data_IF_336183344673
#
_entry.id   IF_336183344673
#
_cell.length_a   1.000
_cell.length_b   1.000
_cell.length_c   1.000
_cell.angle_alpha   90.00
_cell.angle_beta   90.00
_cell.angle_gamma   90.00
#
_symmetry.space_group_name_H-M   'P 1'
#
loop_
_entity.id
_entity.type
_entity.pdbx_description
1 polymer ?
#
# COMPACT_ATOMS: atom_id res chain seq x y z
N UNK A 1 35.22 -8.80 31.83
CA UNK A 1 36.82 -8.48 31.62
C UNK A 1 36.87 -9.98 30.55
N UNK A 2 37.42 -9.88 29.41
CA UNK A 2 37.89 -10.91 28.95
C UNK A 2 36.99 -11.08 27.01
N UNK A 3 37.99 -10.54 25.98
CA UNK A 3 38.88 -10.49 25.33
C UNK A 3 38.86 -11.79 25.02
N UNK A 4 39.09 -12.21 23.95
CA UNK A 4 39.67 -13.39 22.86
C UNK A 4 39.30 -12.57 21.60
N UNK A 5 40.18 -11.95 21.12
CA UNK A 5 41.85 -11.92 19.80
C UNK A 5 41.12 -12.81 18.41
N UNK A 6 41.53 -11.85 17.29
CA UNK A 6 41.81 -12.28 16.54
C UNK A 6 42.37 -13.56 16.06
N UNK A 7 41.79 -13.45 14.60
CA UNK A 7 42.46 -14.83 13.59
C UNK A 7 42.09 -13.75 12.23
N UNK A 8 43.61 -13.10 11.77
CA UNK A 8 44.04 -12.64 10.31
C UNK A 8 43.98 -13.85 9.66
N UNK A 9 43.74 -14.15 7.86
CA UNK A 9 44.14 -14.79 7.66
C UNK A 9 44.19 -13.79 5.70
N UNK A 10 45.17 -13.19 5.27
CA UNK A 10 45.50 -12.72 4.06
C UNK A 10 45.16 -13.62 3.23
N UNK A 11 44.59 -13.54 1.76
CA UNK A 11 45.34 -14.24 0.87
C UNK A 11 45.11 -13.46 -0.49
N UNK A 12 46.11 -13.18 -0.85
CA UNK A 12 45.81 -11.74 -2.14
C UNK A 12 45.42 -13.45 -3.49
N UNK A 13 44.17 -13.08 -3.81
CA UNK A 13 44.91 -13.10 -5.44
C UNK A 13 44.22 -12.17 -6.22
N UNK A 14 45.84 -11.35 -7.02
CA UNK A 14 45.07 -10.22 -7.87
C UNK A 14 44.35 -10.62 -8.78
N UNK A 15 43.48 -9.63 -9.41
CA UNK A 15 43.03 -9.98 -11.03
C UNK A 15 42.39 -8.06 -11.19
N UNK A 16 43.43 -7.42 -11.94
CA UNK A 16 43.44 -6.60 -12.44
C UNK A 16 41.86 -6.32 -13.39
N UNK A 17 40.96 -5.81 -12.85
CA UNK A 17 39.68 -4.80 -14.22
C UNK A 17 39.44 -4.28 -13.16
N UNK A 18 39.31 -2.69 -13.30
CA UNK A 18 38.57 -1.51 -13.00
C UNK A 18 37.33 -1.65 -13.94
N UNK A 19 36.46 -0.93 -13.30
CA UNK A 19 35.33 -0.49 -13.66
C UNK A 19 33.74 0.07 -13.08
N UNK A 20 33.72 0.52 -12.13
CA UNK A 20 32.08 0.42 -11.41
C UNK A 20 31.25 -0.79 -11.05
N UNK A 21 31.65 -0.93 -9.99
CA UNK A 21 30.25 -0.34 -8.74
C UNK A 21 29.09 -0.54 -8.96
N UNK A 22 28.47 -1.05 -8.31
CA UNK A 22 26.65 -1.14 -7.48
C UNK A 22 25.79 -2.21 -8.11
N UNK A 23 26.28 -3.06 -7.14
CA UNK A 23 25.05 -4.02 -6.94
C UNK A 23 25.43 -4.81 -5.67
N UNK A 24 25.56 -4.75 -4.67
CA UNK A 24 25.13 -4.58 -3.22
C UNK A 24 23.67 -4.37 -3.06
N UNK A 25 23.31 -4.58 -2.15
CA UNK A 25 22.93 -5.91 -1.00
C UNK A 25 21.52 -6.24 -1.10
N UNK A 26 20.93 -7.68 -2.18
CA UNK A 26 20.13 -8.40 -1.59
C UNK A 26 20.29 -9.81 -1.33
N UNK A 27 19.84 -10.16 -0.21
CA UNK A 27 20.00 -11.71 0.61
C UNK A 27 18.95 -12.46 -0.52
N UNK A 28 19.69 -13.66 -0.98
CA UNK A 28 18.96 -14.89 -1.34
C UNK A 28 18.29 -15.82 -0.80
N UNK A 29 16.85 -16.06 -0.04
CA UNK A 29 16.84 -16.21 0.61
C UNK A 29 14.82 -16.33 0.91
N UNK A 30 14.63 -17.01 -0.09
CA UNK A 30 13.26 -17.71 -0.08
C UNK A 30 13.22 -18.98 -1.36
N UNK A 31 13.18 -20.03 -1.14
CA UNK A 31 13.06 -21.17 -1.90
C UNK A 31 11.14 -21.03 -2.44
N UNK A 32 11.83 -21.52 -3.52
CA UNK A 32 10.16 -22.17 -4.12
C UNK A 32 10.20 -20.86 -5.96
N UNK A 33 11.13 -21.30 -6.70
CA UNK A 33 11.12 -20.16 -8.10
C UNK A 33 10.25 -21.09 -9.14
N UNK A 34 8.97 -20.48 -9.29
CA UNK A 34 8.31 -20.72 -10.16
C UNK A 34 8.93 -19.77 -11.49
N UNK A 35 9.70 -20.71 -12.10
CA UNK A 35 10.03 -19.99 -13.69
C UNK A 35 9.96 -18.01 -13.49
N UNK A 36 11.46 -17.59 -13.91
CA UNK A 36 11.99 -16.67 -14.43
C UNK A 36 11.02 -16.18 -15.65
N UNK A 37 10.69 -14.45 -15.06
CA UNK A 37 9.74 -13.69 -15.98
C UNK A 37 11.06 -12.51 -15.58
N UNK A 38 12.22 -11.97 -16.69
CA UNK A 38 12.79 -10.84 -16.83
C UNK A 38 12.50 -9.71 -16.66
N UNK A 39 11.52 -9.69 -16.87
CA UNK A 39 10.85 -8.01 -16.95
C UNK A 39 10.88 -7.77 -15.51
N UNK A 40 11.52 -6.38 -15.68
CA UNK A 40 11.52 -5.54 -14.31
C UNK A 40 10.65 -5.14 -14.05
N UNK A 41 10.11 -5.17 -12.55
CA UNK A 41 8.85 -5.07 -12.41
C UNK A 41 8.83 -3.18 -12.75
N UNK A 42 7.60 -2.99 -13.45
CA UNK A 42 7.43 -1.32 -13.79
C UNK A 42 6.04 -1.35 -12.79
N UNK A 43 7.04 -0.53 -11.63
CA UNK A 43 5.90 0.42 -10.55
C UNK A 43 5.36 1.38 -11.31
N UNK A 44 4.22 0.76 -11.99
CA UNK A 44 3.18 2.10 -12.60
C UNK A 44 1.87 2.02 -12.20
N UNK A 45 1.63 3.58 -11.83
CA UNK A 45 0.95 4.19 -11.01
C UNK A 45 -0.47 4.17 -11.69
N UNK A 46 -0.79 4.47 -12.85
CA UNK A 46 -1.41 4.63 -13.69
C UNK A 46 -1.58 4.24 -15.28
N UNK A 47 -2.81 3.51 -16.27
CA UNK A 47 -2.71 2.97 -17.30
C UNK A 47 -3.37 3.74 -18.01
N UNK A 48 -3.37 4.87 -19.30
CA UNK A 48 -3.36 5.57 -20.51
C UNK A 48 -4.22 4.66 -21.62
N UNK A 49 -5.69 4.83 -21.54
CA UNK A 49 -6.13 3.93 -22.70
C UNK A 49 -6.13 5.37 -23.95
N UNK A 50 -5.77 5.08 -24.57
CA UNK A 50 -6.15 6.49 -26.21
C UNK A 50 -6.51 4.89 -27.28
N UNK A 51 -7.42 5.52 -27.81
CA UNK A 51 -8.33 4.95 -28.55
C UNK A 51 -8.27 5.85 -29.81
N UNK A 52 -7.63 6.09 -30.03
CA UNK A 52 -7.75 6.76 -31.79
C UNK A 52 -8.95 5.53 -33.09
N UNK A 53 -9.37 6.37 -34.10
CA UNK A 53 -10.03 5.58 -34.79
C UNK A 53 -10.15 4.23 -34.81
N UNK A 54 -8.93 3.77 -34.92
CA UNK A 54 -8.67 2.33 -35.20
C UNK A 54 -7.09 1.88 -33.96
N UNK A 55 -7.13 2.42 -33.50
CA UNK A 55 -5.49 1.80 -32.75
C UNK A 55 -5.73 2.55 -31.32
N UNK A 56 -6.01 1.22 -30.29
CA UNK A 56 -6.12 1.29 -29.30
C UNK A 56 -4.33 1.11 -28.57
N UNK A 57 -3.75 2.84 -28.12
CA UNK A 57 -2.54 3.30 -27.40
C UNK A 57 -2.40 2.62 -26.00
N UNK A 58 -2.10 1.67 -25.30
CA UNK A 58 -1.80 1.76 -23.71
C UNK A 58 -0.66 2.02 -23.60
N UNK A 59 -0.97 3.02 -22.88
CA UNK A 59 0.36 3.96 -21.98
C UNK A 59 0.55 3.69 -20.23
N UNK A 60 1.59 3.02 -20.01
CA UNK A 60 2.09 3.27 -18.45
C UNK A 60 2.71 4.71 -18.48
N UNK A 61 1.98 5.42 -17.55
CA UNK A 61 2.35 6.57 -16.98
C UNK A 61 2.60 6.75 -15.23
N UNK A 62 3.81 7.06 -15.28
CA UNK A 62 4.20 7.22 -14.07
C UNK A 62 3.42 8.55 -13.26
N UNK A 63 2.99 8.41 -12.18
CA UNK A 63 2.22 9.67 -12.00
C UNK A 63 2.26 10.28 -10.71
N UNK A 64 2.94 11.25 -9.90
CA UNK A 64 3.92 11.50 -8.88
C UNK A 64 2.29 11.38 -7.65
N UNK A 65 2.98 11.06 -6.49
CA UNK A 65 2.12 10.54 -5.70
C UNK A 65 1.17 12.59 -5.03
N UNK A 66 0.46 12.91 -4.85
CA UNK A 66 -0.40 14.09 -4.31
C UNK A 66 0.33 14.54 -2.99
N UNK A 67 0.27 13.14 -2.22
CA UNK A 67 0.74 12.96 -0.84
C UNK A 67 2.61 12.93 -0.36
N UNK A 68 3.34 12.77 -1.20
CA UNK A 68 4.93 12.89 -1.21
C UNK A 68 5.62 13.85 -0.71
N UNK A 69 4.43 15.38 -0.33
CA UNK A 69 5.07 16.26 0.73
C UNK A 69 4.55 16.27 1.64
N UNK A 70 3.88 15.32 2.12
CA UNK A 70 3.34 15.35 3.87
C UNK A 70 3.74 13.82 4.29
N UNK A 71 4.55 12.96 4.00
CA UNK A 71 5.06 12.10 3.94
C UNK A 71 6.17 12.21 5.52
N UNK A 72 5.43 12.26 6.87
CA UNK A 72 6.51 12.01 7.65
C UNK A 72 7.50 10.66 7.90
N UNK A 73 9.04 11.24 7.17
CA UNK A 73 10.15 10.28 7.71
C UNK A 73 10.49 9.88 8.93
N UNK A 74 10.38 8.89 9.28
CA UNK A 74 10.14 8.45 11.08
C UNK A 74 11.75 7.66 11.05
N UNK A 75 12.60 8.32 11.47
CA UNK A 75 14.08 7.49 11.93
C UNK A 75 13.84 6.04 12.20
N UNK A 76 12.91 5.79 12.62
CA UNK A 76 12.10 4.03 12.77
C UNK A 76 10.92 3.67 12.47
N UNK A 77 10.68 3.63 11.31
CA UNK A 77 9.57 3.87 10.04
C UNK A 77 9.50 2.02 10.51
N UNK A 78 10.48 0.88 10.68
CA UNK A 78 10.61 -0.49 10.71
C UNK A 78 9.62 -1.03 11.91
N UNK A 79 9.54 -0.53 12.69
CA UNK A 79 9.51 -0.46 14.35
C UNK A 79 7.81 -0.87 15.02
N UNK A 80 7.23 0.49 14.52
CA UNK A 80 6.13 0.52 14.82
C UNK A 80 4.93 0.67 13.90
N UNK A 81 4.02 -0.22 14.04
CA UNK A 81 2.45 -0.53 13.46
C UNK A 81 2.07 0.92 13.63
N UNK A 82 1.17 2.17 12.80
CA UNK A 82 0.58 2.78 13.02
C UNK A 82 -0.80 2.24 13.33
N UNK A 83 -1.09 1.09 13.31
CA UNK A 83 -2.56 0.56 13.55
C UNK A 83 -3.02 -0.10 14.95
N UNK A 84 -1.67 -0.14 15.32
CA UNK A 84 -1.43 -1.35 16.88
C UNK A 84 -1.74 -0.33 17.77
N UNK A 85 -2.26 -0.17 18.51
CA UNK A 85 -2.44 0.25 19.86
C UNK A 85 -1.44 0.34 20.95
N UNK A 86 -1.19 -0.51 21.08
CA UNK A 86 -0.03 -0.71 21.92
C UNK A 86 1.38 -0.56 21.45
N UNK A 87 1.29 0.32 20.33
CA UNK A 87 3.06 0.75 19.74
C UNK A 87 2.80 2.41 19.88
N UNK A 88 1.47 2.54 19.15
CA UNK A 88 1.22 4.47 19.58
C UNK A 88 0.42 5.03 20.56
N UNK A 89 -0.22 4.38 21.51
CA UNK A 89 -1.38 5.12 22.54
C UNK A 89 -2.38 5.06 21.69
N UNK A 90 -2.33 5.59 20.68
CA UNK A 90 -3.83 5.88 19.78
C UNK A 90 -4.74 4.70 19.40
N UNK A 91 -6.09 4.59 20.07
CA UNK A 91 -7.02 3.74 19.76
C UNK A 91 -8.18 4.12 18.18
N UNK A 92 -7.78 3.67 17.14
CA UNK A 92 -8.34 4.28 15.59
C UNK A 92 -9.51 3.52 16.31
N UNK A 93 -10.80 4.37 15.57
CA UNK A 93 -11.99 3.92 15.06
C UNK A 93 -13.19 4.24 13.86
N UNK A 94 -13.89 3.58 13.76
CA UNK A 94 -14.43 3.14 12.68
C UNK A 94 -15.15 4.79 11.66
N UNK A 95 -14.99 5.18 12.68
CA UNK A 95 -15.52 6.70 12.54
C UNK A 95 -14.29 7.91 12.18
N UNK A 96 -13.08 7.43 11.96
CA UNK A 96 -11.67 8.10 11.74
C UNK A 96 -11.42 8.21 10.18
N UNK A 97 -12.43 8.54 9.57
CA UNK A 97 -12.07 8.33 8.17
C UNK A 97 -11.16 8.74 7.29
N UNK A 98 -9.99 10.00 7.92
CA UNK A 98 -9.01 10.76 7.35
C UNK A 98 -8.10 9.70 7.87
N UNK A 99 -7.90 8.66 9.07
CA UNK A 99 -7.27 7.67 8.65
C UNK A 99 -7.23 6.43 7.79
N UNK A 100 -8.22 6.11 7.94
CA UNK A 100 -8.71 4.99 7.08
C UNK A 100 -8.57 5.25 5.43
N UNK A 101 -8.88 6.59 4.85
CA UNK A 101 -8.50 6.97 3.61
C UNK A 101 -7.34 6.53 3.19
N UNK A 102 -6.32 7.49 3.81
CA UNK A 102 -5.14 6.62 3.52
C UNK A 102 -4.63 5.01 3.02
N UNK A 103 -5.27 3.80 3.48
CA UNK A 103 -4.98 2.54 2.94
C UNK A 103 -5.99 2.12 2.08
N UNK A 104 -6.81 2.88 1.66
CA UNK A 104 -7.84 2.85 0.67
C UNK A 104 -7.53 2.84 -0.67
N UNK A 105 -8.08 2.10 -1.78
CA UNK A 105 -8.04 2.86 -2.75
C UNK A 105 -9.27 3.73 -3.34
N UNK A 106 -9.33 4.24 -4.36
CA UNK A 106 -10.14 4.73 -4.95
C UNK A 106 -11.58 4.41 -4.91
N UNK A 107 -11.53 2.88 -5.12
CA UNK A 107 -13.13 1.87 -5.50
C UNK A 107 -13.14 1.74 -3.91
N UNK A 108 -12.65 2.44 -2.86
CA UNK A 108 -12.64 1.72 -1.27
C UNK A 108 -12.36 0.02 -0.94
N UNK A 109 -11.54 -0.44 -2.07
CA UNK A 109 -10.98 -1.29 -1.56
C UNK A 109 -9.45 -1.47 -0.50
N UNK A 110 -9.64 -2.53 0.57
CA UNK A 110 -8.45 -1.92 0.97
C UNK A 110 -6.93 -2.35 0.59
N UNK A 111 -5.83 -1.86 0.94
CA UNK A 111 -4.56 -2.01 -0.18
C UNK A 111 -3.88 -3.15 0.58
N UNK A 112 -3.15 -3.98 -0.10
CA UNK A 112 -2.94 -5.23 0.46
C UNK A 112 -1.67 -5.19 1.38
N UNK A 113 -1.56 -6.18 2.28
CA UNK A 113 -0.52 -5.80 3.41
C UNK A 113 0.65 -5.12 2.97
N UNK A 114 1.10 -6.17 2.28
CA UNK A 114 2.57 -6.11 0.86
C UNK A 114 2.78 -4.90 0.96
N UNK A 115 1.56 -3.78 0.65
CA UNK A 115 2.14 -2.33 0.36
C UNK A 115 1.88 -1.72 1.73
N UNK A 116 0.97 -2.09 2.35
CA UNK A 116 0.76 -1.08 3.73
C UNK A 116 1.77 -0.69 4.61
N UNK A 117 2.48 -2.13 4.47
CA UNK A 117 3.03 -2.59 6.17
C UNK A 117 2.92 -2.89 7.22
N UNK A 118 1.74 -3.17 7.46
CA UNK A 118 0.99 -3.23 8.35
C UNK A 118 1.55 -4.67 9.54
N UNK A 119 0.87 -4.61 10.23
CA UNK A 119 0.99 -6.02 11.74
C UNK A 119 -0.09 -6.85 11.07
N UNK A 120 0.20 -8.32 10.99
CA UNK A 120 -1.23 -9.03 10.81
C UNK A 120 -2.24 -8.42 11.18
N UNK A 121 -2.27 -8.43 12.87
CA UNK A 121 -3.40 -7.90 13.63
C UNK A 121 -3.95 -6.53 13.21
N UNK A 122 -3.02 -5.72 13.06
CA UNK A 122 -3.44 -4.55 12.49
C UNK A 122 -4.33 -4.82 11.23
N UNK A 123 -4.03 -5.22 10.11
CA UNK A 123 -4.62 -5.44 9.03
C UNK A 123 -5.91 -5.92 8.67
N UNK A 124 -6.18 -7.32 9.85
CA UNK A 124 -7.03 -7.60 10.66
C UNK A 124 -8.51 -6.72 10.96
N UNK A 125 -7.86 -5.62 11.89
CA UNK A 125 -8.59 -4.85 12.51
C UNK A 125 -8.62 -3.56 11.55
N UNK A 126 -7.95 -3.15 10.77
CA UNK A 126 -8.30 -2.21 9.52
C UNK A 126 -9.57 -2.56 8.66
N UNK A 127 -9.37 -3.85 8.30
CA UNK A 127 -10.47 -4.59 7.64
C UNK A 127 -11.71 -4.48 7.84
N UNK A 128 -11.64 -4.48 9.47
CA UNK A 128 -13.02 -4.23 10.14
C UNK A 128 -13.56 -3.13 10.23
N UNK A 129 -12.82 -1.87 10.39
CA UNK A 129 -13.33 -0.77 10.82
C UNK A 129 -13.44 -0.16 9.48
N UNK A 130 -12.80 -0.54 8.08
CA UNK A 130 -13.50 -0.03 7.00
C UNK A 130 -14.80 -0.83 6.66
N UNK A 131 -15.10 -1.66 7.08
CA UNK A 131 -16.20 -2.71 7.15
C UNK A 131 -17.39 -2.12 7.68
N UNK A 132 -16.80 -1.58 8.43
CA UNK A 132 -18.13 -0.68 10.02
C UNK A 132 -18.26 0.65 8.75
N UNK A 133 -17.22 1.40 8.76
CA UNK A 133 -17.55 2.64 8.08
C UNK A 133 -17.97 2.60 6.81
N UNK A 134 -18.04 2.03 5.62
CA UNK A 134 -18.61 2.35 4.57
C UNK A 134 -20.19 1.46 4.48
N UNK A 135 -20.57 0.71 5.72
CA UNK A 135 -21.59 0.50 5.88
C UNK A 135 -22.39 1.29 6.98
N UNK A 136 -21.75 2.03 7.74
CA UNK A 136 -21.73 3.63 8.39
C UNK A 136 -22.37 4.76 6.96
N UNK A 137 -22.34 3.98 6.11
CA UNK A 137 -22.08 5.43 4.97
C UNK A 137 -21.20 6.86 5.35
N UNK A 138 -19.95 6.35 5.94
CA UNK A 138 -18.84 7.16 6.01
C UNK A 138 -18.22 7.91 5.00
N UNK A 139 -17.82 6.89 4.14
CA UNK A 139 -17.12 7.19 2.55
C UNK A 139 -17.72 6.73 1.40
N UNK A 140 -18.66 8.29 1.16
CA UNK A 140 -19.54 7.50 0.09
C UNK A 140 -18.97 7.98 -1.63
N UNK A 141 -17.72 8.15 -1.15
CA UNK A 141 -16.87 8.63 -2.25
C UNK A 141 -15.71 7.45 -2.87
N UNK A 142 -15.77 6.73 -2.38
CA UNK A 142 -14.87 5.52 -2.23
C UNK A 142 -15.49 4.37 -2.77
N UNK A 143 -16.38 4.28 -4.12
CA UNK A 143 -17.22 3.12 -4.68
C UNK A 143 -16.85 3.08 -5.89
N UNK A 144 -16.60 1.98 -5.97
CA UNK A 144 -16.40 1.47 -7.85
C UNK A 144 -17.30 1.91 -8.36
N UNK A 145 -17.25 2.26 -9.64
CA UNK A 145 -17.86 2.67 -10.63
C UNK A 145 -18.60 1.92 -11.75
N UNK A 146 -19.89 2.37 -11.85
CA UNK A 146 -20.65 0.90 -12.36
C UNK A 146 -20.51 0.39 -13.79
N UNK A 147 -20.91 -0.45 -14.13
CA UNK A 147 -20.09 -1.22 -15.05
C UNK A 147 -21.04 -0.70 -16.26
N UNK A 148 -20.23 -0.16 -17.47
CA UNK A 148 -20.83 0.25 -18.04
C UNK A 148 -20.66 2.02 -18.18
N UNK A 149 -20.52 2.82 -17.12
CA UNK A 149 -19.61 4.01 -17.00
C UNK A 149 -20.85 4.76 -16.87
N UNK A 150 -22.09 4.73 -15.97
CA UNK A 150 -23.29 5.43 -15.74
C UNK A 150 -22.74 6.06 -14.58
N UNK A 151 -23.19 7.40 -14.55
CA UNK A 151 -23.63 7.84 -13.19
C UNK A 151 -24.31 7.48 -12.44
N UNK A 152 -23.93 7.84 -11.14
CA UNK A 152 -25.04 7.55 -10.00
C UNK A 152 -25.93 8.26 -10.06
N UNK A 153 -27.22 7.78 -9.95
CA UNK A 153 -28.27 8.82 -9.70
C UNK A 153 -28.12 9.43 -7.88
N UNK A 154 -28.11 10.68 -8.32
CA UNK A 154 -28.05 11.23 -6.48
C UNK A 154 -28.77 10.55 -5.29
N UNK A 155 -27.95 10.34 -4.55
CA UNK A 155 -28.61 9.20 -3.74
C UNK A 155 -29.50 9.81 -2.74
N UNK A 156 -29.35 11.46 -2.55
CA UNK A 156 -30.33 12.15 -1.77
C UNK A 156 -31.73 11.98 -2.18
N UNK A 157 -32.00 11.92 -3.46
CA UNK A 157 -33.21 11.76 -3.92
C UNK A 157 -33.89 10.31 -3.09
N UNK A 158 -33.45 9.19 -2.75
CA UNK A 158 -34.25 8.31 -2.91
C UNK A 158 -34.82 8.05 -1.17
N UNK A 159 -35.46 8.19 -0.99
CA UNK A 159 -36.06 8.77 0.44
C UNK A 159 -35.62 7.22 1.11
N UNK A 160 -35.89 6.39 0.60
CA UNK A 160 -34.74 5.00 1.47
C UNK A 160 -33.56 4.97 2.48
N UNK A 161 -32.72 6.16 1.61
CA UNK A 161 -31.34 5.97 2.05
C UNK A 161 -31.07 6.55 3.86
N UNK A 162 -32.38 7.13 4.27
CA UNK A 162 -32.29 7.45 5.50
C UNK A 162 -32.76 6.39 6.89
N UNK A 163 -33.74 5.35 6.18
CA UNK A 163 -34.73 4.40 6.34
C UNK A 163 -34.18 3.52 7.76
N UNK A 164 -32.39 3.14 7.30
CA UNK A 164 -31.37 2.03 7.59
C UNK A 164 -30.10 2.42 8.03
N UNK A 165 -29.87 3.99 9.01
CA UNK A 165 -28.85 4.47 9.13
C UNK A 165 -27.85 3.33 10.72
N UNK A 166 -26.66 2.20 10.03
CA UNK A 166 -26.41 1.38 10.73
C UNK A 166 -25.30 2.04 11.58
N UNK A 167 -25.58 2.12 13.05
CA UNK A 167 -24.23 3.05 13.68
C UNK A 167 -23.57 1.23 14.31
N UNK A 168 -22.37 1.70 14.70
CA UNK A 168 -21.87 0.68 15.55
C UNK A 168 -20.82 1.58 16.91
N UNK A 169 -21.72 0.39 17.90
CA UNK A 169 -20.42 0.89 18.84
C UNK A 169 -19.36 0.10 19.29
N UNK A 170 -18.50 0.87 19.55
CA UNK A 170 -16.83 0.38 19.32
C UNK A 170 -16.75 -0.49 21.00
#
# INVERSE_FOLDING_TARGET
MAFCRQFLVNLRRSCSISVLDRISEISPNITGRRVFTTTTYNALKEVSINKSDKVITIEGVHIESKQDANVLRLENEKEYCPICPNKLGMTVHHTDVLILSQFLRPDGCLLPKRVTGLCTKGQRRLARLVHRAQRAGLMPELRPDMPGGQERKNLKSIHKWRQFNIFYHD
#
